data_IF_247809808509
#
_entry.id   IF_247809808509
#
_cell.length_a   1.000
_cell.length_b   1.000
_cell.length_c   1.000
_cell.angle_alpha   90.00
_cell.angle_beta   90.00
_cell.angle_gamma   90.00
#
_symmetry.space_group_name_H-M   'P 1'
#
loop_
_entity.id
_entity.type
_entity.pdbx_description
1 polymer ?
#
# COMPACT_ATOMS: atom_id res chain seq x y z
N UNK A 1 -6.35 7.47 -14.05
CA UNK A 1 -6.42 7.28 -12.69
C UNK A 1 -5.44 6.92 -12.29
N UNK A 2 -3.91 6.84 -12.66
CA UNK A 2 -2.87 6.65 -11.84
C UNK A 2 -2.78 8.00 -11.65
N UNK A 3 -2.86 8.97 -11.64
CA UNK A 3 -2.68 10.57 -11.11
C UNK A 3 -3.63 10.84 -10.04
N UNK A 4 -4.85 11.16 -10.12
CA UNK A 4 -5.80 11.20 -8.77
C UNK A 4 -5.08 10.01 -7.68
N UNK A 5 -4.67 9.05 -8.11
CA UNK A 5 -4.28 8.58 -6.32
C UNK A 5 -2.84 8.87 -5.75
N UNK A 6 -1.86 9.21 -7.14
CA UNK A 6 -0.85 9.95 -6.42
C UNK A 6 -1.51 10.87 -5.56
N UNK A 7 -1.62 12.00 -6.39
CA UNK A 7 -2.53 13.14 -5.68
C UNK A 7 -2.83 13.26 -4.40
N UNK A 8 -3.89 12.57 -4.00
CA UNK A 8 -4.13 12.60 -3.19
C UNK A 8 -3.17 11.62 -1.51
N UNK A 9 -2.14 10.52 -2.04
CA UNK A 9 -1.32 10.37 -1.55
C UNK A 9 -0.31 11.55 -0.90
N UNK A 10 -0.21 12.40 -1.82
CA UNK A 10 0.65 13.41 -1.53
C UNK A 10 0.09 14.71 -0.73
N UNK A 11 -1.57 14.50 -0.72
CA UNK A 11 -1.85 15.08 0.53
C UNK A 11 -2.61 15.00 1.74
N UNK A 12 -2.02 13.88 1.82
CA UNK A 12 -1.56 13.23 2.95
C UNK A 12 -0.14 13.34 3.70
N UNK A 13 0.49 14.30 3.58
CA UNK A 13 1.90 14.15 4.23
C UNK A 13 2.94 13.35 4.38
N UNK A 14 2.71 12.25 3.34
CA UNK A 14 3.84 11.16 2.77
C UNK A 14 4.43 11.75 1.51
N UNK A 15 5.29 12.78 2.27
CA UNK A 15 5.88 14.09 1.08
C UNK A 15 7.05 13.34 0.49
N UNK A 16 7.56 12.37 1.13
CA UNK A 16 8.62 11.42 0.22
C UNK A 16 9.46 10.36 1.48
N UNK A 17 9.13 9.09 0.42
CA UNK A 17 9.36 7.88 1.50
C UNK A 17 9.06 6.86 1.27
N UNK A 18 9.24 5.62 2.16
CA UNK A 18 9.14 4.22 1.79
C UNK A 18 7.74 4.01 1.99
N UNK A 19 6.53 4.96 2.64
CA UNK A 19 5.54 4.80 2.63
C UNK A 19 4.47 5.17 1.32
N UNK A 20 5.47 5.95 1.00
CA UNK A 20 4.26 6.60 -0.50
C UNK A 20 4.48 5.46 -1.87
N UNK A 21 6.38 5.04 -1.72
CA UNK A 21 6.73 3.73 -3.17
C UNK A 21 6.05 2.39 -2.90
N UNK A 22 5.60 2.41 -1.68
CA UNK A 22 4.80 0.94 -1.26
C UNK A 22 3.47 1.27 -1.15
N UNK A 23 2.45 2.75 -1.25
CA UNK A 23 0.56 2.27 -1.28
C UNK A 23 1.23 3.06 -2.93
N UNK A 24 2.14 3.45 -3.52
CA UNK A 24 1.58 3.29 -4.91
C UNK A 24 2.43 2.00 -5.65
N UNK A 25 3.21 0.95 -5.56
CA UNK A 25 3.42 0.09 -5.86
C UNK A 25 1.85 -0.82 -5.37
N UNK A 26 1.22 -0.69 -4.17
CA UNK A 26 -0.02 -1.13 -3.94
C UNK A 26 -1.34 -1.10 -4.86
N UNK A 27 -0.96 0.40 -4.95
CA UNK A 27 -2.12 0.73 -6.09
C UNK A 27 -2.44 0.58 -7.22
N UNK A 28 -0.78 0.43 -7.97
CA UNK A 28 -1.10 -0.25 -9.64
C UNK A 28 -1.35 -1.90 -9.18
N UNK A 29 -1.72 -2.96 -8.11
CA UNK A 29 -1.78 -3.86 -8.14
C UNK A 29 -3.15 -4.04 -7.78
N UNK A 30 -4.06 -2.98 -7.75
CA UNK A 30 -5.73 -2.84 -6.95
C UNK A 30 -6.09 -3.10 -7.94
N UNK A 31 -6.93 -4.23 -7.74
CA UNK A 31 -8.33 -4.42 -8.63
C UNK A 31 -9.08 -2.84 -8.75
N UNK A 32 -9.53 -2.23 -10.04
CA UNK A 32 -10.00 -1.16 -9.88
C UNK A 32 -11.68 -0.89 -9.28
N UNK A 33 -12.29 -1.96 -9.07
CA UNK A 33 -13.80 -2.47 -9.41
C UNK A 33 -13.94 -2.70 -7.53
N UNK A 34 -12.93 -3.24 -6.95
CA UNK A 34 -13.13 -3.76 -5.29
C UNK A 34 -11.60 -2.90 -4.54
N UNK A 35 -10.92 -2.77 -4.90
CA UNK A 35 -9.77 -2.19 -4.29
C UNK A 35 -9.02 -2.89 -3.60
N UNK A 36 -8.81 -4.35 -4.23
CA UNK A 36 -8.66 -5.66 -3.66
C UNK A 36 -6.96 -5.88 -4.25
N UNK A 37 -5.80 -6.07 -3.42
CA UNK A 37 -4.63 -5.89 -3.80
C UNK A 37 -4.07 -7.55 -3.75
N UNK A 38 -3.72 -8.21 -4.63
CA UNK A 38 -2.76 -9.57 -4.56
C UNK A 38 -1.75 -9.18 -5.56
N UNK A 39 -0.93 -9.33 -4.53
CA UNK A 39 0.49 -9.28 -4.76
C UNK A 39 1.39 -9.92 -3.85
N UNK A 40 2.23 -10.54 -4.17
CA UNK A 40 3.67 -10.92 -3.53
C UNK A 40 4.83 -9.82 -3.11
N UNK A 41 5.43 -10.43 -1.82
CA UNK A 41 5.94 -9.21 -0.72
C UNK A 41 7.25 -9.02 -2.33
N UNK A 42 8.16 -9.58 -2.91
CA UNK A 42 8.61 -9.83 -3.68
C UNK A 42 8.21 -8.70 -4.79
N UNK A 43 7.11 -8.89 -5.47
CA UNK A 43 7.00 -7.63 -6.59
C UNK A 43 6.22 -6.86 -6.07
N UNK A 44 6.22 -6.26 -4.62
CA UNK A 44 5.64 -5.30 -3.90
C UNK A 44 7.52 -4.26 -3.77
N UNK A 45 8.12 -5.52 -3.43
CA UNK A 45 9.74 -4.72 -3.65
C UNK A 45 10.27 -4.13 -4.57
N UNK A 46 10.04 -4.91 -5.62
CA UNK A 46 10.57 -4.64 -6.97
C UNK A 46 9.71 -3.69 -7.23
N UNK A 47 8.18 -3.37 -7.21
CA UNK A 47 7.74 -2.19 -8.03
C UNK A 47 8.12 -0.94 -7.06
N UNK A 48 8.32 -1.05 -5.49
CA UNK A 48 8.77 0.36 -4.90
C UNK A 48 9.78 0.51 -5.19
N UNK A 49 11.18 0.03 -5.64
CA UNK A 49 12.57 0.26 -5.64
C UNK A 49 12.62 -0.27 -4.20
N UNK A 50 12.26 -0.67 -3.58
CA UNK A 50 12.58 -1.22 -1.88
C UNK A 50 13.15 -2.55 -1.80
N UNK A 51 13.79 -2.89 -0.77
CA UNK A 51 14.17 -4.49 -0.32
C UNK A 51 12.95 -4.74 0.37
N UNK A 52 13.11 -6.07 -0.07
CA UNK A 52 11.81 -6.90 1.04
C UNK A 52 11.71 -6.36 2.38
N UNK A 53 12.60 -6.05 3.30
CA UNK A 53 12.55 -5.84 4.55
C UNK A 53 11.93 -4.89 4.84
N UNK A 54 12.29 -3.96 4.22
CA UNK A 54 11.97 -2.30 3.78
C UNK A 54 10.52 -1.81 3.95
N UNK A 55 10.02 -2.93 2.44
CA UNK A 55 8.83 -2.84 2.06
C UNK A 55 7.78 -3.43 3.60
N UNK A 56 8.80 -5.15 3.92
CA UNK A 56 7.95 -5.13 5.11
C UNK A 56 7.77 -3.96 6.20
N UNK A 57 8.67 -3.38 6.66
CA UNK A 57 8.26 -2.32 7.95
C UNK A 57 7.42 -1.13 7.59
N UNK A 58 7.47 -0.96 5.96
CA UNK A 58 6.84 0.08 5.63
C UNK A 58 4.90 -0.35 5.55
N UNK A 59 5.05 -1.67 5.70
CA UNK A 59 3.76 -2.08 5.51
C UNK A 59 2.92 -2.43 6.37
N UNK A 60 3.92 -3.11 7.17
CA UNK A 60 3.49 -3.12 8.53
C UNK A 60 3.25 -1.71 9.41
N UNK A 61 3.88 -0.73 9.40
CA UNK A 61 4.00 -0.02 9.60
C UNK A 61 2.35 1.34 9.46
N UNK A 62 1.83 1.06 7.95
CA UNK A 62 0.58 1.16 7.49
C UNK A 62 -0.30 0.67 7.77
N UNK A 63 -0.31 -0.63 8.42
CA UNK A 63 -1.40 -1.89 8.48
C UNK A 63 -1.92 -0.94 10.23
N UNK A 64 -0.65 -0.73 10.81
CA UNK A 64 -1.16 -0.40 12.36
C UNK A 64 -0.73 1.31 12.59
N UNK A 65 -0.64 2.13 11.22
CA UNK A 65 -0.97 3.51 11.64
C UNK A 65 -2.03 3.78 12.22
N UNK A 66 -3.00 4.23 13.23
CA UNK A 66 -4.04 4.80 13.35
C UNK A 66 -4.73 6.24 13.27
N UNK A 67 -3.69 6.92 12.47
CA UNK A 67 -4.08 8.21 11.65
C UNK A 67 -4.28 7.62 10.02
N UNK A 68 -3.91 6.30 9.79
CA UNK A 68 -4.95 6.08 8.45
C UNK A 68 -5.19 5.01 8.86
N UNK A 69 -6.08 4.57 9.73
CA UNK A 69 -6.85 3.79 9.85
C UNK A 69 -8.23 3.36 9.53
N UNK A 70 -7.73 2.11 8.67
CA UNK A 70 -8.63 1.66 7.43
C UNK A 70 -7.81 1.32 5.88
N UNK A 71 -6.70 2.64 5.77
CA UNK A 71 -6.96 2.89 4.64
C UNK A 71 -6.29 1.43 4.07
N UNK A 72 -5.18 0.67 4.48
CA UNK A 72 -4.62 -0.53 4.37
C UNK A 72 -5.15 -1.46 5.27
N UNK A 73 -5.63 -3.13 4.82
CA UNK A 73 -6.18 -3.88 5.33
C UNK A 73 -5.58 -5.25 5.01
N UNK A 74 -4.90 -5.86 5.71
CA UNK A 74 -4.81 -7.20 5.66
C UNK A 74 -6.16 -8.10 5.38
N UNK A 75 -6.54 -8.56 4.04
CA UNK A 75 -7.86 -9.41 4.44
C UNK A 75 -7.41 -10.76 4.85
N UNK A 76 -6.47 -11.40 3.57
CA UNK A 76 -5.54 -12.81 3.43
C UNK A 76 -3.76 -12.59 3.75
N UNK A 77 -3.50 -13.46 4.90
CA UNK A 77 -2.02 -13.24 5.07
C UNK A 77 -1.41 -14.14 3.63
N UNK A 78 0.10 -14.42 3.18
CA UNK A 78 0.33 -15.37 2.71
C UNK A 78 1.10 -16.46 3.43
N UNK A 79 0.70 -17.52 3.37
CA UNK A 79 1.42 -18.20 4.00
C UNK A 79 2.61 -19.72 3.04
N UNK A 80 3.93 -18.84 3.31
CA UNK A 80 4.80 -19.89 2.98
C UNK A 80 5.60 -18.49 1.62
N UNK A 81 6.82 -18.94 1.52
CA UNK A 81 7.63 -18.27 0.24
C UNK A 81 7.22 -17.50 -0.26
N UNK A 82 7.21 -16.98 -1.60
CA UNK A 82 6.96 -16.27 -2.48
C UNK A 82 5.26 -16.21 -2.77
N UNK A 83 4.22 -16.61 -1.74
CA UNK A 83 2.94 -16.51 -1.57
C UNK A 83 2.23 -14.99 -2.21
N UNK A 84 1.70 -14.75 -2.43
CA UNK A 84 0.72 -13.31 -2.88
C UNK A 84 -0.20 -12.99 -1.11
N UNK A 85 -0.16 -12.24 -0.51
CA UNK A 85 -0.97 -11.89 0.09
C UNK A 85 -2.04 -10.85 -0.39
N UNK A 86 -3.14 -10.88 0.55
CA UNK A 86 -4.63 -10.44 -0.11
C UNK A 86 -4.31 -9.05 0.81
N UNK A 87 -4.41 -8.21 0.31
CA UNK A 87 -4.95 -6.67 1.24
C UNK A 87 -6.12 -5.87 0.64
N UNK A 88 -6.65 -5.24 1.31
CA UNK A 88 -7.68 -3.89 0.75
C UNK A 88 -6.96 -2.28 1.11
N UNK A 89 -6.95 -2.23 -0.02
CA UNK A 89 -6.48 -0.37 -0.27
C UNK A 89 -8.01 0.39 -0.57
N UNK A 90 -8.13 1.34 0.78
CA UNK A 90 -9.32 2.16 0.64
C UNK A 90 -8.67 3.41 0.88
N UNK A 91 -8.45 3.95 -0.52
CA UNK A 91 -8.20 5.12 -1.14
C UNK A 91 -9.59 6.36 -0.75
N UNK A 92 -10.42 5.57 -0.94
CA UNK A 92 -11.91 6.89 -0.14
C UNK A 92 -11.03 7.43 1.38
N UNK A 93 -10.34 6.58 2.17
CA UNK A 93 -10.33 7.31 3.26
C UNK A 93 -9.44 7.78 3.30
N UNK A 94 -8.30 8.71 2.11
CA UNK A 94 -7.36 9.63 2.08
C UNK A 94 -8.15 10.84 1.86
N UNK A 95 -8.43 11.27 3.02
CA UNK A 95 -8.93 12.75 3.28
C UNK A 95 -7.92 13.21 3.12
N UNK A 96 -7.25 14.31 2.51
CA UNK A 96 -6.17 15.16 2.49
C UNK A 96 -5.83 15.89 4.10
N UNK A 97 -4.66 14.87 4.66
CA UNK A 97 -4.11 15.13 6.01
C UNK A 97 -4.11 16.86 6.01
N UNK A 98 -5.05 18.04 6.75
CA UNK A 98 -5.34 19.07 7.03
C UNK A 98 -3.91 19.64 7.86
#
# INVERSE_FOLDING_TARGET
MSFELSEMILGCGLERGGRRAVLEAMAHFADRDTGMVRVSQARLAQRAGLTERQVRRVRDSLLYDDELEGLLRCVRHASGRGNAAVYRLDVTRLEPLR
#
